data_IF_422877458817
#
_entry.id   IF_422877458817
#
_cell.length_a   1.000
_cell.length_b   1.000
_cell.length_c   1.000
_cell.angle_alpha   90.00
_cell.angle_beta   90.00
_cell.angle_gamma   90.00
#
_symmetry.space_group_name_H-M   'P 1'
#
loop_
_entity.id
_entity.type
_entity.pdbx_description
1 polymer ?
#
# COMPACT_ATOMS: atom_id res chain seq x y z
N UNK A 1 8.21 -20.50 -5.64
CA UNK A 1 6.91 -20.86 -5.84
C UNK A 1 5.91 -19.76 -6.81
N UNK A 2 5.01 -19.67 -7.51
CA UNK A 2 4.79 -18.95 -8.66
C UNK A 2 3.58 -18.19 -8.24
N UNK A 3 3.60 -16.53 -8.71
CA UNK A 3 3.09 -15.23 -8.60
C UNK A 3 1.47 -15.79 -7.83
N UNK A 4 0.67 -16.83 -9.13
CA UNK A 4 -0.60 -16.72 -9.05
C UNK A 4 -1.20 -17.56 -7.68
N UNK A 5 0.01 -18.75 -7.26
CA UNK A 5 -0.14 -19.76 -6.17
C UNK A 5 0.23 -19.03 -4.44
N UNK A 6 0.82 -18.19 -4.98
CA UNK A 6 1.61 -16.99 -4.00
C UNK A 6 0.06 -16.17 -3.53
N UNK A 7 0.04 -15.77 -4.58
CA UNK A 7 -1.44 -14.40 -4.65
C UNK A 7 -2.52 -15.05 -4.09
N UNK A 8 -3.05 -16.51 -4.30
CA UNK A 8 -3.87 -17.44 -3.72
C UNK A 8 -3.45 -17.86 -1.58
N UNK A 9 -2.33 -17.68 -1.48
CA UNK A 9 -2.18 -18.11 0.14
C UNK A 9 -2.10 -16.85 0.56
N UNK A 10 -2.02 -15.86 -0.16
CA UNK A 10 -2.01 -14.08 0.60
C UNK A 10 -3.88 -14.20 0.73
N UNK A 11 -4.57 -13.88 -0.18
CA UNK A 11 -5.72 -13.69 -0.37
C UNK A 11 -6.76 -14.39 0.50
N UNK A 12 -6.59 -15.88 0.77
CA UNK A 12 -7.16 -16.63 1.70
C UNK A 12 -6.74 -16.19 2.90
N UNK A 13 -5.77 -15.49 3.40
CA UNK A 13 -5.58 -14.98 5.00
C UNK A 13 -6.03 -13.81 4.62
N UNK A 14 -6.85 -12.98 3.47
CA UNK A 14 -7.23 -11.71 3.59
C UNK A 14 -8.52 -11.37 4.00
N UNK A 15 -8.72 -10.10 4.09
CA UNK A 15 -10.49 -9.73 3.98
C UNK A 15 -10.67 -9.74 2.67
N UNK A 16 -11.94 -9.67 2.26
CA UNK A 16 -12.33 -8.99 0.83
C UNK A 16 -13.66 -8.66 1.20
N UNK A 17 -13.69 -7.50 0.78
CA UNK A 17 -14.61 -6.53 0.99
C UNK A 17 -15.62 -6.09 -0.44
N UNK A 18 -16.66 -6.39 -1.04
CA UNK A 18 -17.47 -6.40 -2.80
C UNK A 18 -18.34 -5.58 -2.35
N UNK A 19 -18.70 -4.37 -3.63
CA UNK A 19 -19.72 -3.88 -3.68
C UNK A 19 -20.87 -4.77 -3.91
N UNK A 20 -22.47 -4.51 -4.08
CA UNK A 20 -23.43 -5.10 -4.69
C UNK A 20 -22.97 -5.21 -5.67
N UNK A 21 -23.94 -6.82 -6.23
CA UNK A 21 -23.70 -7.03 -7.85
C UNK A 21 -22.91 -8.14 -8.07
N UNK A 22 -22.28 -8.21 -9.39
CA UNK A 22 -21.53 -9.17 -9.93
C UNK A 22 -20.20 -9.41 -10.53
N UNK A 23 -20.08 -7.76 -10.71
CA UNK A 23 -18.86 -6.90 -11.31
C UNK A 23 -18.78 -7.01 -12.72
N UNK A 24 -17.25 -7.23 -13.19
CA UNK A 24 -16.12 -7.19 -12.76
C UNK A 24 -16.04 -5.66 -11.92
N UNK A 25 -15.30 -5.67 -11.20
CA UNK A 25 -15.19 -4.37 -10.07
C UNK A 25 -13.61 -3.88 -9.87
N UNK A 26 -13.53 -2.55 -10.16
CA UNK A 26 -12.22 -2.34 -9.88
C UNK A 26 -11.67 -2.62 -8.53
N UNK A 27 -10.20 -2.30 -7.94
CA UNK A 27 -9.66 -3.74 -7.11
C UNK A 27 -9.16 -2.28 -6.22
N UNK A 28 -9.34 -2.01 -5.08
CA UNK A 28 -8.49 -1.53 -3.99
C UNK A 28 -7.80 -2.56 -3.01
N UNK A 29 -6.27 -2.64 -2.99
CA UNK A 29 -4.92 -3.35 -2.82
C UNK A 29 -5.11 -2.76 -1.42
N UNK A 30 -5.09 -3.00 -0.10
CA UNK A 30 -5.23 -2.41 1.29
C UNK A 30 -3.50 -3.02 1.97
N UNK A 31 -2.64 -2.12 2.15
CA UNK A 31 -1.38 -2.80 3.20
C UNK A 31 -1.38 -2.26 4.27
N UNK A 32 -1.59 -3.27 5.07
CA UNK A 32 -1.14 -2.95 6.85
C UNK A 32 0.05 -2.33 6.51
N UNK A 33 0.35 -1.61 7.84
CA UNK A 33 1.74 -1.12 8.75
C UNK A 33 2.62 -2.57 8.96
N UNK A 34 3.73 -2.10 9.89
CA UNK A 34 4.38 -3.29 10.51
C UNK A 34 3.92 -3.76 11.32
N UNK A 35 2.55 -3.35 12.11
CA UNK A 35 1.59 -3.79 13.35
C UNK A 35 0.70 -4.91 13.33
N UNK A 36 0.96 -5.04 11.79
CA UNK A 36 0.10 -6.11 11.49
C UNK A 36 -1.58 -5.65 10.46
N UNK A 37 -2.23 -6.27 10.63
CA UNK A 37 -3.59 -6.21 9.81
C UNK A 37 -4.66 -5.47 11.23
N UNK A 38 -5.00 -4.45 10.88
CA UNK A 38 -5.81 -4.10 12.10
C UNK A 38 -7.19 -3.36 11.71
N UNK A 39 -7.87 -3.51 12.29
CA UNK A 39 -9.40 -2.78 12.10
C UNK A 39 -9.73 -1.35 11.78
N UNK A 40 -8.86 -0.50 11.56
CA UNK A 40 -9.21 0.46 11.42
C UNK A 40 -8.58 0.69 9.62
N UNK A 41 -8.07 -0.52 8.59
CA UNK A 41 -7.95 -0.19 7.59
C UNK A 41 -9.79 -1.25 7.15
N UNK A 42 -10.30 -1.46 7.47
CA UNK A 42 -11.78 -2.65 7.14
C UNK A 42 -12.55 -0.96 7.35
N UNK A 43 -12.19 -0.30 7.37
CA UNK A 43 -12.96 1.65 7.70
C UNK A 43 -12.50 2.03 5.93
N UNK A 44 -11.14 1.51 5.85
CA UNK A 44 -10.66 2.39 4.21
C UNK A 44 -11.23 1.51 3.41
N UNK A 45 -11.73 -0.45 3.66
CA UNK A 45 -11.86 -0.97 2.73
C UNK A 45 -13.64 -0.38 2.65
N UNK A 46 -14.39 0.02 3.89
CA UNK A 46 -15.34 0.31 3.57
C UNK A 46 -15.47 1.50 2.56
N UNK A 47 -14.75 2.57 2.81
CA UNK A 47 -14.80 3.75 1.95
C UNK A 47 -14.38 3.40 0.42
N UNK A 48 -13.82 2.13 -0.34
CA UNK A 48 -13.59 1.59 -1.00
C UNK A 48 -14.23 0.96 -1.84
N UNK A 49 -15.46 0.46 -0.85
CA UNK A 49 -16.82 -0.38 -1.47
C UNK A 49 -17.91 0.99 -1.50
N UNK A 50 -17.60 1.94 -1.19
CA UNK A 50 -18.72 2.87 -1.05
C UNK A 50 -18.39 3.79 -2.53
N UNK A 51 -16.95 3.93 -3.16
CA UNK A 51 -16.73 4.65 -4.41
C UNK A 51 -16.53 3.46 -5.27
N UNK A 52 -17.50 2.37 -4.80
CA UNK A 52 -17.36 1.31 -6.11
C UNK A 52 -16.46 0.01 -6.57
N UNK A 53 -15.35 0.64 -5.89
CA UNK A 53 -14.36 -0.93 -5.66
C UNK A 53 -14.59 -2.26 -5.36
N UNK A 54 -13.81 -3.00 -5.56
CA UNK A 54 -13.29 -4.27 -3.87
C UNK A 54 -12.51 -3.98 -3.92
N UNK A 55 -12.44 -4.25 -2.32
CA UNK A 55 -11.39 -4.16 -1.26
C UNK A 55 -10.66 -4.99 -1.02
N UNK A 56 -9.52 -5.67 -0.58
CA UNK A 56 -8.99 -6.58 -0.04
C UNK A 56 -7.64 -5.91 0.69
N UNK A 57 -8.12 -6.13 2.12
CA UNK A 57 -7.28 -5.54 3.44
C UNK A 57 -6.22 -6.86 3.20
N UNK A 58 -5.09 -6.47 2.49
CA UNK A 58 -4.14 -8.04 2.38
C UNK A 58 -3.49 -8.08 3.89
N UNK A 59 -2.90 -9.01 3.90
CA UNK A 59 -2.66 -9.90 5.08
C UNK A 59 -1.50 -10.53 4.37
N UNK A 60 0.29 -9.78 4.92
CA UNK A 60 0.98 -10.43 4.44
C UNK A 60 2.25 -11.33 5.60
N UNK A 61 1.37 -11.25 6.63
CA UNK A 61 2.21 -11.98 8.11
C UNK A 61 1.40 -13.36 7.94
N UNK A 62 0.04 -13.54 8.38
CA UNK A 62 -0.37 -14.46 8.41
C UNK A 62 0.31 -15.73 7.46
N UNK A 63 0.65 -15.90 6.07
CA UNK A 63 1.09 -17.03 5.21
C UNK A 63 2.18 -17.05 5.35
N UNK A 64 3.20 -15.93 5.62
CA UNK A 64 4.43 -16.53 6.64
C UNK A 64 4.93 -16.57 8.18
N UNK A 65 4.08 -16.96 8.82
CA UNK A 65 3.52 -17.12 10.24
C UNK A 65 4.03 -16.30 10.78
N UNK A 66 4.27 -15.06 10.24
CA UNK A 66 4.29 -13.76 11.71
C UNK A 66 3.49 -13.09 12.46
N UNK A 67 4.06 -13.59 13.55
CA UNK A 67 3.03 -13.27 14.83
C UNK A 67 3.40 -11.79 15.13
N UNK A 68 1.82 -10.95 15.78
CA UNK A 68 1.93 -9.76 16.10
C UNK A 68 3.45 -9.36 16.82
N UNK A 69 3.73 -10.25 17.95
CA UNK A 69 5.13 -10.47 18.52
C UNK A 69 6.22 -9.97 17.60
N UNK A 70 6.20 -11.13 16.70
CA UNK A 70 7.54 -10.77 15.73
C UNK A 70 7.30 -9.84 14.90
N UNK A 71 6.42 -9.62 14.41
CA UNK A 71 6.14 -8.18 13.53
C UNK A 71 6.94 -7.26 14.26
N UNK A 72 6.16 -6.74 15.50
CA UNK A 72 6.91 -6.15 16.59
C UNK A 72 8.26 -5.68 16.92
N UNK A 73 9.13 -7.15 16.89
CA UNK A 73 10.47 -7.52 17.07
C UNK A 73 11.15 -6.98 15.89
N UNK A 74 10.71 -7.14 14.71
CA UNK A 74 11.20 -8.09 13.64
C UNK A 74 11.15 -6.91 12.30
N UNK A 75 9.65 -6.68 12.23
CA UNK A 75 9.14 -6.25 11.10
C UNK A 75 9.34 -4.41 11.20
N UNK A 76 8.84 -4.19 12.58
CA UNK A 76 8.59 -2.93 12.95
C UNK A 76 10.04 -2.11 13.00
N UNK A 77 11.15 -3.19 13.09
CA UNK A 77 12.57 -2.46 13.33
C UNK A 77 13.22 -2.42 12.18
N UNK A 78 12.65 -3.25 10.87
CA UNK A 78 13.17 -3.08 9.81
C UNK A 78 14.48 -4.19 9.60
N UNK A 79 14.57 -5.17 10.48
CA UNK A 79 15.19 -6.29 10.41
C UNK A 79 14.87 -7.85 9.56
N UNK A 80 13.25 -7.95 9.71
CA UNK A 80 12.92 -8.67 8.62
C UNK A 80 11.85 -8.10 7.72
N UNK A 81 11.61 -8.69 6.44
CA UNK A 81 10.54 -8.51 5.76
C UNK A 81 10.67 -7.21 5.30
N UNK A 82 11.80 -6.37 4.43
CA UNK A 82 11.54 -5.37 4.03
C UNK A 82 10.91 -5.12 2.94
N UNK A 83 10.51 -4.14 2.43
CA UNK A 83 9.33 -3.17 1.80
C UNK A 83 9.73 -4.51 0.56
N UNK A 84 11.02 -4.20 -0.36
CA UNK A 84 11.39 -5.20 -1.64
C UNK A 84 10.38 -6.39 -1.49
N UNK A 85 10.73 -7.40 -0.19
CA UNK A 85 10.42 -8.39 -0.27
C UNK A 85 8.64 -8.74 0.22
N UNK A 86 8.31 -7.51 0.81
CA UNK A 86 6.84 -7.70 0.56
C UNK A 86 6.34 -7.57 -0.42
N UNK A 87 6.98 -6.58 -1.31
CA UNK A 87 6.62 -6.33 -2.77
C UNK A 87 6.00 -7.44 -3.69
N UNK A 88 6.67 -8.45 -3.28
CA UNK A 88 6.37 -10.38 -3.63
C UNK A 88 4.88 -10.44 -3.74
N UNK A 89 4.09 -9.55 -2.16
CA UNK A 89 2.88 -9.76 -2.51
C UNK A 89 1.77 -9.36 -3.29
N UNK A 90 1.92 -8.03 -3.88
CA UNK A 90 1.91 -7.20 -4.96
C UNK A 90 1.61 -8.20 -6.21
N UNK A 91 2.88 -8.14 -6.49
CA UNK A 91 3.07 -8.63 -7.34
C UNK A 91 1.99 -10.01 -7.47
N UNK A 92 2.10 -11.26 -6.96
CA UNK A 92 1.23 -12.14 -6.66
C UNK A 92 -0.04 -11.78 -6.49
N UNK A 93 -0.49 -10.72 -5.76
CA UNK A 93 -1.85 -10.45 -5.61
C UNK A 93 -2.64 -10.13 -7.08
N UNK A 94 -1.78 -9.10 -7.62
CA UNK A 94 -1.87 -8.54 -9.12
C UNK A 94 -2.18 -9.92 -10.08
N UNK A 95 -1.37 -10.54 -10.16
CA UNK A 95 -1.21 -11.82 -10.84
C UNK A 95 -2.40 -13.08 -10.58
N UNK A 96 -2.68 -12.99 -9.58
CA UNK A 96 -4.03 -13.57 -9.15
C UNK A 96 -5.37 -13.33 -9.45
N UNK A 97 -5.46 -12.17 -9.57
CA UNK A 97 -6.63 -10.88 -9.78
C UNK A 97 -7.05 -11.43 -11.20
N UNK A 98 -6.04 -11.57 -11.72
CA UNK A 98 -6.19 -11.81 -13.53
C UNK A 98 -7.13 -12.95 -13.84
N UNK A 99 -7.25 -13.88 -12.78
CA UNK A 99 -7.89 -15.25 -12.74
C UNK A 99 -9.74 -14.86 -12.05
N UNK A 100 -9.58 -13.95 -11.78
CA UNK A 100 -10.68 -13.53 -10.64
C UNK A 100 -12.23 -13.22 -11.73
N UNK A 101 -12.70 -13.76 -11.75
CA UNK A 101 -14.15 -13.32 -12.90
C UNK A 101 -14.94 -11.57 -12.12
N UNK A 102 -15.01 -11.54 -11.19
CA UNK A 102 -15.31 -10.86 -10.11
C UNK A 102 -14.48 -9.38 -10.49
N UNK A 103 -13.40 -9.66 -11.03
CA UNK A 103 -12.25 -7.89 -10.44
C UNK A 103 -11.93 -7.75 -11.90
N UNK A 104 -11.92 -6.30 -12.08
CA UNK A 104 -11.66 -5.98 -13.39
C UNK A 104 -9.57 -5.78 -12.96
N UNK A 105 -8.77 -6.66 -13.42
CA UNK A 105 -7.53 -6.71 -13.01
C UNK A 105 -6.98 -5.83 -13.41
N UNK A 106 -7.12 -4.97 -14.54
CA UNK A 106 -7.03 -3.42 -15.14
C UNK A 106 -7.10 -2.13 -14.28
N UNK A 107 -7.83 -2.16 -13.31
CA UNK A 107 -8.38 -1.06 -12.81
C UNK A 107 -8.11 -1.62 -11.26
N UNK A 108 -6.97 -1.29 -11.08
CA UNK A 108 -6.43 -1.35 -9.42
C UNK A 108 -6.26 -0.10 -8.80
N UNK A 109 -6.02 -0.14 -8.01
CA UNK A 109 -5.72 1.29 -6.67
C UNK A 109 -5.11 0.33 -5.66
N UNK A 110 -3.57 1.06 -4.72
CA UNK A 110 -3.07 0.56 -4.17
C UNK A 110 -3.01 1.39 -3.10
N UNK A 111 -3.11 0.99 -1.58
CA UNK A 111 -3.50 1.98 -0.36
C UNK A 111 -2.39 1.29 0.20
N UNK A 112 -1.36 1.79 1.01
CA UNK A 112 -0.28 1.54 1.97
C UNK A 112 0.06 2.00 2.58
N UNK A 113 -0.11 1.46 4.62
CA UNK A 113 0.13 2.36 5.41
C UNK A 113 1.84 2.39 6.00
N UNK A 114 2.51 2.98 6.50
CA UNK A 114 3.85 3.11 6.65
C UNK A 114 4.86 1.92 6.30
N UNK A 115 4.77 0.93 6.77
CA UNK A 115 5.63 -0.52 5.99
C UNK A 115 4.91 -0.66 4.80
N UNK A 116 3.75 -0.54 4.49
CA UNK A 116 2.79 -1.03 3.49
C UNK A 116 2.86 -0.25 2.24
N UNK A 117 3.04 1.17 2.49
CA UNK A 117 3.74 2.27 1.88
C UNK A 117 4.73 1.97 0.86
N UNK A 118 6.17 1.40 2.13
CA UNK A 118 7.64 1.41 1.73
C UNK A 118 7.15 -0.24 0.85
N UNK A 119 6.17 -1.01 1.04
CA UNK A 119 6.25 -1.95 -0.07
C UNK A 119 5.91 -2.07 -1.53
N UNK A 120 4.63 -0.85 -1.57
CA UNK A 120 4.28 -0.09 -2.63
C UNK A 120 5.65 0.72 -3.42
N UNK A 121 6.38 1.47 -2.89
CA UNK A 121 7.20 1.72 -3.42
C UNK A 121 8.68 1.16 -3.37
N UNK A 122 8.96 0.42 -3.05
CA UNK A 122 9.95 -0.53 -3.98
C UNK A 122 9.45 -1.17 -4.61
N UNK A 123 8.18 -1.72 -4.68
CA UNK A 123 8.25 -2.87 -5.83
C UNK A 123 7.77 -1.78 -7.50
N UNK A 124 7.84 -0.81 -7.35
CA UNK A 124 7.95 0.30 -8.56
C UNK A 124 9.52 0.63 -8.39
N UNK A 125 10.07 0.40 -7.76
CA UNK A 125 11.60 1.22 -7.60
C UNK A 125 12.48 -0.21 -7.73
N UNK A 126 11.99 -1.50 -8.04
CA UNK A 126 12.75 -2.47 -8.26
C UNK A 126 12.44 -2.60 -9.73
N UNK A 127 11.75 -2.28 -10.39
CA UNK A 127 11.86 -2.07 -11.98
C UNK A 127 11.89 -3.72 -12.09
N UNK A 128 12.70 -3.29 -13.52
CA UNK A 128 13.00 -5.14 -14.53
C UNK A 128 13.72 -6.50 -13.26
N UNK A 129 14.51 -5.53 -11.98
CA UNK A 129 15.13 -5.88 -11.18
C UNK A 129 14.21 -6.72 -10.51
N UNK A 130 12.37 -6.98 -10.69
CA UNK A 130 11.30 -7.07 -9.31
C UNK A 130 11.52 -8.77 -9.15
N UNK A 131 11.69 -9.64 -9.84
CA UNK A 131 11.97 -11.12 -9.49
C UNK A 131 13.29 -11.20 -8.69
N UNK A 132 14.08 -10.90 -8.86
CA UNK A 132 15.24 -10.85 -8.01
C UNK A 132 15.10 -9.93 -6.42
N UNK A 133 14.88 -9.22 -6.94
CA UNK A 133 14.79 -8.14 -5.73
C UNK A 133 13.79 -8.73 -5.01
N UNK A 134 12.61 -9.32 -5.09
CA UNK A 134 11.41 -9.56 -4.73
C UNK A 134 11.60 -11.28 -3.89
N UNK A 135 12.36 -11.79 -5.32
CA UNK A 135 12.45 -13.36 -4.71
C UNK A 135 11.17 -14.02 -4.89
N UNK A 136 10.33 -13.35 -6.12
CA UNK A 136 9.36 -14.08 -6.38
C UNK A 136 9.97 -14.03 -8.24
N UNK A 137 9.69 -15.61 -8.30
CA UNK A 137 10.75 -15.90 -10.32
C UNK A 137 10.28 -15.03 -10.94
N UNK A 138 8.97 -15.01 -11.25
CA UNK A 138 7.61 -14.51 -12.29
C UNK A 138 7.19 -13.37 -11.52
N UNK A 139 7.46 -12.52 -10.81
CA UNK A 139 7.04 -10.90 -10.88
C UNK A 139 7.48 -10.29 -11.94
N UNK A 140 6.36 -9.22 -12.53
CA UNK A 140 6.67 -9.03 -13.66
C UNK A 140 5.99 -7.47 -13.30
N UNK A 141 7.06 -6.44 -13.79
CA UNK A 141 6.75 -4.90 -13.57
C UNK A 141 5.63 -4.46 -14.42
N UNK A 142 5.55 -5.30 -15.58
CA UNK A 142 4.55 -4.60 -16.39
C UNK A 142 3.38 -4.85 -15.76
N UNK A 143 2.58 -5.60 -14.91
CA UNK A 143 1.40 -5.52 -14.03
C UNK A 143 1.54 -4.45 -13.54
N UNK A 144 2.41 -3.76 -12.93
CA UNK A 144 1.85 -2.38 -11.89
C UNK A 144 1.85 -1.26 -12.58
N UNK A 145 2.41 -1.21 -14.63
CA UNK A 145 2.30 -0.20 -15.11
C UNK A 145 0.78 -0.38 -15.89
N UNK A 146 0.57 -1.96 -16.45
CA UNK A 146 -0.83 -1.80 -17.18
C UNK A 146 -2.27 -1.81 -15.94
N UNK A 147 -1.88 -2.60 -14.38
CA UNK A 147 -3.19 -2.85 -13.67
C UNK A 147 -3.28 -1.68 -12.95
N UNK A 148 -2.47 -1.15 -12.46
CA UNK A 148 -2.74 -0.28 -11.43
C UNK A 148 -2.57 1.55 -12.19
N UNK A 149 -3.66 2.27 -11.88
CA UNK A 149 -4.47 3.32 -12.04
C UNK A 149 -4.05 4.40 -11.03
N UNK A 150 -4.11 4.26 -9.85
CA UNK A 150 -3.36 4.73 -8.74
C UNK A 150 -2.80 4.51 -7.67
N UNK A 151 -2.12 4.98 -6.71
CA UNK A 151 -1.59 4.77 -5.34
C UNK A 151 -2.01 5.82 -3.80
N UNK A 152 -2.26 5.30 -3.13
CA UNK A 152 -2.53 6.46 -1.77
C UNK A 152 -0.93 5.61 -0.94
N UNK A 153 -0.04 6.55 -0.67
CA UNK A 153 1.01 6.51 0.99
C UNK A 153 0.49 7.16 1.98
N UNK A 154 -0.09 6.43 2.62
CA UNK A 154 0.07 7.01 4.05
C UNK A 154 0.96 6.95 4.99
N UNK A 155 1.56 8.05 5.83
CA UNK A 155 2.77 8.04 6.60
C UNK A 155 3.80 6.94 5.89
N UNK A 156 4.27 6.53 4.70
CA UNK A 156 5.26 5.56 4.59
C UNK A 156 6.20 5.72 4.54
N UNK A 157 7.12 4.25 5.15
CA UNK A 157 8.66 4.56 5.46
C UNK A 157 9.30 5.01 3.93
N UNK A 158 10.34 5.49 4.08
CA UNK A 158 11.16 5.73 3.29
C UNK A 158 12.50 5.91 3.24
N UNK A 159 13.08 5.15 4.48
CA UNK A 159 14.45 5.56 4.98
C UNK A 159 14.81 4.18 4.08
N UNK A 160 16.57 4.20 5.07
CA UNK A 160 17.34 3.17 3.88
C UNK A 160 16.50 1.73 4.74
N UNK A 161 16.77 0.72 4.23
CA UNK A 161 17.17 0.64 2.31
C UNK A 161 16.18 0.59 2.18
N UNK A 162 15.06 1.34 1.74
CA UNK A 162 14.01 1.71 1.04
C UNK A 162 14.67 2.08 -0.49
N UNK A 163 14.27 2.62 -1.39
CA UNK A 163 15.05 1.93 -2.89
C UNK A 163 14.16 3.59 -3.45
N UNK A 164 12.99 3.56 -3.60
CA UNK A 164 12.30 4.52 -4.11
C UNK A 164 13.14 6.27 -3.92
N UNK A 165 13.96 6.98 -2.92
CA UNK A 165 14.21 8.20 -2.83
C UNK A 165 15.78 7.65 -3.19
N UNK A 166 16.51 6.74 -4.08
CA UNK A 166 17.29 6.62 -4.56
C UNK A 166 17.41 6.33 -6.44
N UNK A 167 16.60 5.41 -6.51
CA UNK A 167 16.10 4.96 -7.96
C UNK A 167 14.92 5.78 -8.63
N UNK A 168 13.37 6.20 -7.78
CA UNK A 168 12.93 6.47 -8.27
C UNK A 168 12.24 5.23 -8.82
N UNK A 169 11.06 5.94 -9.74
CA UNK A 169 10.09 5.19 -10.33
C UNK A 169 10.27 4.67 -12.46
N UNK A 170 11.32 5.74 -12.34
CA UNK A 170 11.73 5.77 -13.69
C UNK A 170 10.87 6.34 -14.63
N UNK A 171 9.90 7.33 -14.11
CA UNK A 171 9.10 8.20 -14.41
C UNK A 171 7.62 7.07 -15.20
N UNK A 172 7.66 5.65 -14.50
CA UNK A 172 6.72 4.98 -14.94
C UNK A 172 5.63 4.42 -13.52
N UNK A 173 4.47 5.12 -13.55
CA UNK A 173 3.78 4.75 -12.58
C UNK A 173 2.48 5.54 -12.56
N UNK A 174 1.17 5.33 -11.59
CA UNK A 174 0.53 5.87 -11.24
C UNK A 174 -0.12 6.85 -10.82
N UNK A 175 -0.64 7.81 -10.91
CA UNK A 175 -1.33 8.75 -10.39
C UNK A 175 -0.92 8.33 -8.73
N UNK A 176 0.07 9.26 -7.99
CA UNK A 176 0.30 9.14 -6.81
C UNK A 176 -0.43 10.23 -5.99
N UNK A 177 -0.90 9.89 -4.33
CA UNK A 177 -1.63 10.88 -3.77
C UNK A 177 -1.33 9.95 -2.00
N UNK A 178 -0.63 10.87 -1.21
CA UNK A 178 -0.04 10.66 -0.02
C UNK A 178 -0.17 11.68 1.21
N UNK A 179 -0.45 10.77 2.27
CA UNK A 179 -0.23 11.55 3.67
C UNK A 179 0.02 11.23 4.46
N UNK A 180 1.06 12.93 4.85
CA UNK A 180 2.18 12.49 5.26
C UNK A 180 1.83 13.16 7.30
N UNK A 181 2.47 13.18 7.71
CA UNK A 181 2.55 13.28 9.40
C UNK A 181 3.47 14.18 9.92
N UNK A 182 3.13 15.23 10.04
CA UNK A 182 3.97 16.67 10.84
C UNK A 182 4.82 16.07 12.17
N UNK A 183 3.95 15.51 12.86
CA UNK A 183 4.78 15.16 14.20
C UNK A 183 5.12 13.82 14.10
N UNK A 184 5.50 12.81 13.22
CA UNK A 184 5.67 11.44 13.42
C UNK A 184 7.44 11.22 13.79
N UNK A 185 7.00 10.38 15.02
CA UNK A 185 8.70 10.08 15.46
C UNK A 185 9.30 9.00 15.43
N UNK A 186 8.61 7.91 14.63
CA UNK A 186 8.57 6.58 13.89
C UNK A 186 9.26 6.39 12.89
N UNK A 187 8.77 7.10 11.72
CA UNK A 187 9.69 7.23 10.43
C UNK A 187 9.91 8.48 9.63
N UNK A 188 9.48 9.61 10.37
CA UNK A 188 9.38 10.91 10.43
C UNK A 188 8.88 10.60 9.12
N UNK A 189 8.45 12.23 8.15
CA UNK A 189 8.13 12.76 7.27
C UNK A 189 9.30 13.20 6.22
N UNK A 190 10.27 13.52 6.43
CA UNK A 190 11.37 14.12 5.79
C UNK A 190 11.98 13.74 4.75
N UNK A 191 11.92 11.70 4.71
CA UNK A 191 12.35 11.15 4.11
C UNK A 191 11.12 10.32 3.00
N UNK A 192 9.76 10.41 3.58
CA UNK A 192 8.77 10.37 2.65
C UNK A 192 8.81 11.68 1.57
N UNK A 193 8.57 12.93 2.09
CA UNK A 193 8.45 13.84 1.54
C UNK A 193 9.86 13.79 0.13
N UNK A 194 11.04 13.44 0.59
CA UNK A 194 12.00 13.46 -0.44
C UNK A 194 11.95 11.89 -1.78
N UNK A 195 11.09 11.50 -1.14
CA UNK A 195 10.81 10.42 -2.10
C UNK A 195 9.58 10.76 -2.82
N UNK A 196 8.89 11.28 -2.73
CA UNK A 196 7.69 12.22 -3.19
C UNK A 196 8.40 13.43 -4.20
N UNK A 197 9.59 13.89 -3.94
CA UNK A 197 9.83 14.74 -4.61
C UNK A 197 10.64 14.48 -5.84
N UNK A 198 11.24 13.16 -5.65
CA UNK A 198 12.07 12.57 -6.59
C UNK A 198 10.43 11.48 -7.50
N UNK A 199 9.88 11.29 -7.11
CA UNK A 199 8.67 10.80 -8.22
C UNK A 199 8.17 11.70 -9.19
N UNK A 200 8.02 13.34 -8.30
CA UNK A 200 7.80 14.55 -9.23
C UNK A 200 8.85 14.87 -10.05
N UNK A 201 10.16 15.02 -9.66
CA UNK A 201 10.82 15.10 -10.63
C UNK A 201 11.11 14.08 -11.76
N UNK A 202 10.38 12.80 -11.33
CA UNK A 202 10.75 11.55 -12.44
C UNK A 202 9.31 11.70 -13.61
N UNK A 203 8.61 13.04 -13.16
CA UNK A 203 7.32 12.95 -13.71
C UNK A 203 5.96 12.68 -13.33
N UNK A 204 5.75 12.10 -12.38
CA UNK A 204 5.14 11.56 -11.88
C UNK A 204 4.42 12.51 -11.46
N UNK A 205 2.31 12.57 -11.81
CA UNK A 205 1.76 13.29 -10.67
C UNK A 205 1.59 13.01 -9.11
N UNK A 206 1.76 14.14 -8.31
CA UNK A 206 2.00 13.49 -6.95
C UNK A 206 0.82 14.69 -6.37
N UNK A 207 0.09 14.30 -5.45
CA UNK A 207 -0.97 14.93 -4.50
C UNK A 207 -0.19 14.43 -2.90
N UNK A 208 -0.45 15.66 -1.82
CA UNK A 208 0.03 15.25 -0.74
C UNK A 208 -1.00 16.26 0.11
N UNK A 209 -1.83 15.50 0.96
CA UNK A 209 -2.59 15.51 2.66
C UNK A 209 -1.00 15.91 3.54
N UNK A 210 -0.88 16.82 4.05
CA UNK A 210 0.05 17.68 4.98
C UNK A 210 -0.63 17.63 6.50
N UNK A 211 -1.06 16.81 7.57
CA UNK A 211 -1.43 16.71 8.77
C UNK A 211 -0.20 17.23 9.74
N UNK A 212 -0.19 18.35 9.51
CA UNK A 212 1.10 19.45 10.57
C UNK A 212 0.94 18.38 12.39
N UNK A 213 0.48 17.90 12.99
CA UNK A 213 -0.18 18.20 13.87
C UNK A 213 -0.38 15.96 14.00
N UNK A 214 -0.27 15.63 13.16
CA UNK A 214 -0.44 13.93 13.48
C UNK A 214 1.10 13.29 13.76
N UNK A 215 0.47 12.48 14.42
CA UNK A 215 1.70 11.92 14.78
C UNK A 215 2.10 10.54 13.96
N UNK A 216 3.00 9.41 13.62
CA UNK A 216 2.38 8.15 12.97
C UNK A 216 0.93 7.11 14.08
N UNK A 217 0.68 6.54 12.74
CA UNK A 217 -0.84 5.41 13.01
C UNK A 217 -1.68 6.13 13.80
N UNK A 218 -1.91 7.81 13.34
CA UNK A 218 -2.93 8.61 13.99
C UNK A 218 -4.30 8.32 13.51
N UNK A 219 -4.29 7.62 12.71
CA UNK A 219 -5.72 6.85 12.29
C UNK A 219 -6.00 5.41 12.61
N UNK A 220 -5.23 4.81 13.95
CA UNK A 220 -5.19 3.67 14.10
C UNK A 220 -5.64 3.93 15.65
N UNK A 221 -6.92 3.62 15.67
CA UNK A 221 -7.27 3.79 17.28
C UNK A 221 -6.71 2.23 18.21
N UNK A 222 -6.50 1.48 17.88
CA UNK A 222 -5.50 0.46 18.68
C UNK A 222 -3.84 0.65 18.64
N UNK A 223 -3.23 1.52 17.88
CA UNK A 223 -2.38 1.78 18.17
C UNK A 223 -1.06 1.52 19.26
N UNK A 224 -0.38 0.88 19.43
CA UNK A 224 0.44 0.20 21.12
C UNK A 224 1.10 1.21 20.73
N UNK A 225 1.75 2.60 20.36
CA UNK A 225 2.99 2.76 20.16
C UNK A 225 2.78 4.09 21.15
N UNK A 226 3.32 4.29 21.99
CA UNK A 226 3.40 5.33 22.85
C UNK A 226 3.86 6.87 22.77
N UNK A 227 4.27 6.88 21.18
CA UNK A 227 4.38 7.93 19.66
C UNK A 227 3.62 8.25 18.93
N UNK A 228 2.41 7.12 19.14
CA UNK A 228 1.08 7.20 18.44
C UNK A 228 0.05 7.97 19.08
N UNK A 229 -0.84 8.85 18.41
CA UNK A 229 -1.69 9.22 19.08
C UNK A 229 -2.93 9.50 17.75
N UNK A 230 -3.61 8.60 18.70
CA UNK A 230 -5.48 8.98 17.52
C UNK A 230 -5.77 9.67 17.56
N UNK A 231 -6.53 10.22 16.38
CA UNK A 231 -6.91 11.75 15.88
C UNK A 231 -8.12 11.30 14.86
N UNK A 232 -9.50 11.09 15.64
CA UNK A 232 -10.44 10.89 15.07
C UNK A 232 -10.82 12.04 13.51
N UNK A 233 -10.59 13.03 13.78
CA UNK A 233 -11.04 14.10 13.09
C UNK A 233 -9.76 14.12 11.76
N UNK A 234 -8.68 13.16 11.86
CA UNK A 234 -7.12 13.28 10.86
C UNK A 234 -7.61 11.41 9.78
N UNK A 235 -8.22 10.81 11.05
CA UNK A 235 -8.86 9.80 10.31
C UNK A 235 -9.88 9.95 9.38
N UNK A 236 -11.00 10.78 9.37
CA UNK A 236 -11.97 11.07 8.62
C UNK A 236 -11.78 12.34 7.54
N UNK A 237 -10.80 13.01 7.43
CA UNK A 237 -10.19 13.37 6.59
C UNK A 237 -9.22 12.63 5.98
N UNK A 238 -8.77 11.45 6.28
CA UNK A 238 -7.55 10.91 5.41
C UNK A 238 -8.80 9.93 4.59
N UNK A 239 -10.04 9.51 5.32
CA UNK A 239 -10.92 8.86 4.36
C UNK A 239 -11.44 8.99 3.57
N UNK A 240 -11.92 11.16 3.71
CA UNK A 240 -12.25 11.37 2.63
C UNK A 240 -11.17 12.08 1.74
N UNK A 241 -10.46 11.82 1.60
CA UNK A 241 -9.22 11.87 1.00
C UNK A 241 -8.62 11.06 -0.15
N UNK A 242 -8.82 9.75 0.48
CA UNK A 242 -8.79 7.86 -0.02
C UNK A 242 -10.33 8.12 -1.10
N UNK A 243 -11.28 8.54 -0.52
CA UNK A 243 -12.60 8.23 -1.58
C UNK A 243 -12.32 9.16 -2.82
N UNK A 244 -11.95 10.54 -1.97
CA UNK A 244 -11.26 11.31 -3.97
C UNK A 244 -10.70 10.61 -4.48
N UNK A 245 -9.36 10.78 -3.93
CA UNK A 245 -8.23 9.77 -4.81
C UNK A 245 -8.96 8.29 -5.69
N UNK A 246 -9.36 7.39 -4.91
CA UNK A 246 -10.48 6.38 -5.94
C UNK A 246 -11.33 7.03 -6.55
N UNK A 247 -12.11 7.81 -6.79
CA UNK A 247 -13.46 8.68 -7.51
C UNK A 247 -11.81 9.37 -8.70
N UNK A 248 -11.27 9.80 -8.06
CA UNK A 248 -10.56 10.86 -9.56
C UNK A 248 -9.70 10.02 -10.52
N UNK A 249 -9.17 8.92 -9.49
CA UNK A 249 -8.65 7.39 -10.71
C UNK A 249 -9.11 6.88 -11.40
N UNK A 250 -10.98 6.52 -11.25
CA UNK A 250 -12.27 6.55 -12.33
C UNK A 250 -12.40 6.93 -13.18
N UNK A 251 -12.28 8.44 -13.00
CA UNK A 251 -12.75 9.23 -13.79
C UNK A 251 -11.86 9.55 -15.15
N UNK A 252 -10.18 9.04 -14.62
CA UNK A 252 -9.38 9.57 -15.22
C UNK A 252 -9.48 8.82 -16.93
N UNK A 253 -9.89 7.11 -16.24
CA UNK A 253 -9.78 6.28 -17.15
C UNK A 253 -10.64 6.09 -18.57
#
# INVERSE_FOLDING_TARGET
MQSAAWGTKIVDASKVFKPPGSGPFPVALILHGCGGKTPFLEAYAQTAVEAGYAAIVVDSFKPRGISTLNAKLFVCTGTTLHGVKRAADLFAVLAWLETQAWADAHRVFLAGWSHGGWAIMDAYASGENAARATGLPDADPRRLRTQVKGALLVYPYAGYPGLTTRQGWGGQGPRVFSVLAGKDQVVGWKHPSRALERLTRDGLSVDTLFHADATHAFDDDRANDPRARYRPDLFDQTRTYFGRALTETLDAL
#
